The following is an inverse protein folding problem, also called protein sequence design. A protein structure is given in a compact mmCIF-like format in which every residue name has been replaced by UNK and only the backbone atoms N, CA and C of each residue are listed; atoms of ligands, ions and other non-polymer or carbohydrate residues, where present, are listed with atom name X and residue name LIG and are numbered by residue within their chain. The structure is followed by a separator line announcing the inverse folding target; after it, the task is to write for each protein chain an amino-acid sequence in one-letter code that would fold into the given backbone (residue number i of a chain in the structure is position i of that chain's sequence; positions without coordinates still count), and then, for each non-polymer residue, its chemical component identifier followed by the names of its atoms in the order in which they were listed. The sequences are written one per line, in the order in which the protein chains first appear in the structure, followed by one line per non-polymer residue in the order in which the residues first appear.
data_IF_759033021489
#
_entry.id   IF_759033021489
#
_cell.length_a   1.000
_cell.length_b   1.000
_cell.length_c   1.000
_cell.angle_alpha   90.00
_cell.angle_beta   90.00
_cell.angle_gamma   90.00
#
_symmetry.space_group_name_H-M   'P 1'
#
loop_
_entity.id
_entity.type
_entity.pdbx_description
1 polymer ?
#
# COMPACT_ATOMS: atom_id res chain seq x y z
N UNK A 1 12.52 19.35 19.59
CA UNK A 1 13.72 20.13 20.15
C UNK A 1 13.54 19.70 21.95
N UNK A 2 14.28 19.58 22.94
CA UNK A 2 13.97 19.99 23.92
C UNK A 2 13.90 21.17 24.58
N UNK A 3 12.95 21.63 24.57
CA UNK A 3 12.79 23.15 25.47
C UNK A 3 12.93 23.22 26.72
N UNK A 4 12.90 24.87 27.14
CA UNK A 4 13.66 24.94 28.70
C UNK A 4 12.62 24.70 29.53
N UNK A 5 11.38 25.13 29.21
CA UNK A 5 10.14 24.77 29.80
C UNK A 5 9.74 23.38 30.37
N UNK A 6 10.35 22.69 29.16
CA UNK A 6 10.12 20.85 29.22
C UNK A 6 11.25 20.58 30.32
N UNK A 7 12.46 21.13 30.15
CA UNK A 7 13.69 21.11 30.99
C UNK A 7 13.10 21.48 32.44
N UNK A 8 12.72 22.28 32.52
CA UNK A 8 12.20 22.87 34.03
C UNK A 8 11.18 21.73 34.93
N UNK A 9 9.87 21.54 33.98
CA UNK A 9 9.19 20.42 34.42
C UNK A 9 9.72 19.18 34.84
N UNK A 10 10.77 18.91 34.06
CA UNK A 10 11.49 17.57 34.39
C UNK A 10 12.46 17.77 35.63
N UNK A 11 13.29 18.90 36.15
CA UNK A 11 13.80 19.02 37.00
C UNK A 11 12.76 19.41 38.28
N UNK A 12 11.53 19.61 38.13
CA UNK A 12 10.75 19.83 39.10
C UNK A 12 10.63 18.26 39.65
N UNK A 13 10.70 17.29 38.74
CA UNK A 13 10.67 15.76 39.03
C UNK A 13 11.94 15.42 39.74
N UNK A 14 12.93 15.69 39.30
CA UNK A 14 14.06 14.93 39.57
C UNK A 14 15.38 16.57 40.11
N UNK A 15 15.08 16.69 41.20
CA UNK A 15 15.70 18.15 41.60
C UNK A 15 17.27 17.83 41.70
N UNK A 16 17.65 16.50 42.21
CA UNK A 16 18.90 16.47 42.23
C UNK A 16 19.70 16.20 41.12
N UNK A 17 19.22 16.51 39.90
CA UNK A 17 19.85 16.22 38.47
C UNK A 17 20.20 17.69 38.01
N UNK A 18 21.59 17.64 37.89
CA UNK A 18 22.31 19.04 38.18
C UNK A 18 22.40 19.47 36.32
N UNK A 19 21.74 20.80 36.26
CA UNK A 19 21.63 20.65 34.76
C UNK A 19 22.74 21.28 33.54
N UNK A 20 23.43 21.99 34.62
CA UNK A 20 25.19 21.46 33.93
C UNK A 20 25.84 20.43 33.47
N UNK A 21 25.17 19.42 34.13
CA UNK A 21 25.60 17.89 33.43
C UNK A 21 24.51 17.31 32.40
N UNK A 22 23.50 17.78 32.47
CA UNK A 22 23.04 17.37 31.17
C UNK A 22 23.25 18.16 29.71
N UNK A 23 24.12 17.51 28.94
CA UNK A 23 24.72 18.05 27.48
C UNK A 23 23.50 17.41 26.73
N UNK A 24 22.34 18.87 26.27
CA UNK A 24 21.43 18.26 25.29
C UNK A 24 21.97 18.62 24.24
N UNK A 25 23.17 19.43 23.69
CA UNK A 25 23.61 19.91 22.90
C UNK A 25 23.77 18.99 21.92
N UNK A 26 23.93 17.90 21.89
CA UNK A 26 23.86 16.19 21.05
C UNK A 26 22.41 15.74 21.06
N UNK A 27 21.42 16.01 21.96
CA UNK A 27 20.22 15.66 21.81
C UNK A 27 19.72 16.81 20.38
N UNK A 28 19.79 17.90 20.46
CA UNK A 28 19.24 18.77 19.13
C UNK A 28 20.05 19.12 18.14
N UNK A 29 21.49 17.92 18.29
CA UNK A 29 22.30 17.52 17.24
C UNK A 29 21.49 16.27 16.62
N UNK A 30 20.75 15.64 16.95
CA UNK A 30 20.51 14.37 16.47
C UNK A 30 19.32 14.47 16.08
N UNK A 31 18.55 15.73 16.40
CA UNK A 31 17.26 16.10 15.59
C UNK A 31 17.30 17.29 14.73
N UNK A 32 18.72 17.46 14.20
CA UNK A 32 19.00 18.57 13.30
C UNK A 32 19.21 17.32 12.45
N UNK A 33 20.06 16.22 12.47
CA UNK A 33 20.61 15.46 12.07
C UNK A 33 19.26 14.46 11.56
N UNK A 34 18.17 14.13 11.79
CA UNK A 34 17.21 13.64 11.62
C UNK A 34 16.27 14.31 10.37
N UNK A 35 16.41 15.82 10.43
CA UNK A 35 15.69 16.67 9.85
C UNK A 35 16.76 16.59 8.65
N UNK A 36 18.06 16.98 8.60
CA UNK A 36 19.29 17.19 7.42
C UNK A 36 18.66 16.03 6.55
N UNK A 37 18.75 14.36 6.96
CA UNK A 37 18.55 13.36 6.37
C UNK A 37 17.31 13.09 5.58
N UNK A 38 16.28 13.46 6.12
CA UNK A 38 15.22 13.67 5.82
C UNK A 38 15.28 14.54 4.22
N UNK A 39 15.12 15.49 4.34
CA UNK A 39 15.21 16.23 3.27
C UNK A 39 16.39 16.11 2.12
N UNK A 40 17.72 15.73 2.50
CA UNK A 40 18.41 15.21 1.92
C UNK A 40 17.73 14.25 0.77
N UNK A 41 17.31 12.50 1.37
CA UNK A 41 16.47 11.62 1.06
C UNK A 41 15.47 11.86 0.45
N UNK A 42 14.58 13.26 0.32
CA UNK A 42 13.84 13.61 -0.29
C UNK A 42 14.16 13.71 -1.86
N UNK A 43 15.21 15.11 -1.86
CA UNK A 43 15.80 15.69 -2.80
C UNK A 43 16.46 15.13 -3.45
N UNK A 44 17.48 13.72 -3.09
CA UNK A 44 18.01 13.30 -4.05
C UNK A 44 17.65 11.63 -4.53
N UNK A 45 15.94 11.22 -3.89
CA UNK A 45 15.09 10.12 -4.33
C UNK A 45 13.72 10.75 -5.16
N UNK A 46 13.67 12.15 -4.92
CA UNK A 46 12.36 12.77 -6.01
C UNK A 46 12.31 12.46 -7.59
N UNK A 47 13.45 12.80 -8.17
CA UNK A 47 14.01 13.15 -9.12
C UNK A 47 14.19 11.53 -9.87
N UNK A 48 14.91 10.28 -9.11
CA UNK A 48 15.29 9.40 -9.54
C UNK A 48 13.82 8.00 -9.71
N UNK A 49 13.14 8.70 -8.50
CA UNK A 49 11.71 7.74 -8.37
C UNK A 49 10.15 8.69 -9.33
N UNK A 50 10.78 9.35 -9.82
CA UNK A 50 9.48 10.62 -10.42
C UNK A 50 8.56 9.89 -11.06
N UNK A 51 9.28 8.92 -12.31
CA UNK A 51 8.34 8.21 -12.81
C UNK A 51 7.61 7.19 -11.99
N UNK A 52 7.92 6.41 -11.12
CA UNK A 52 7.06 5.19 -10.40
C UNK A 52 6.08 6.32 -9.36
N UNK A 53 6.41 6.80 -9.01
CA UNK A 53 5.70 8.03 -7.93
C UNK A 53 4.74 8.03 -8.73
N UNK A 54 4.80 8.88 -10.02
CA UNK A 54 4.05 9.13 -10.62
C UNK A 54 2.66 8.66 -11.14
N UNK A 55 3.22 7.20 -11.72
CA UNK A 55 2.39 6.03 -11.98
C UNK A 55 1.70 5.73 -10.51
N UNK A 56 2.38 5.40 -9.28
CA UNK A 56 1.36 5.82 -8.15
C UNK A 56 0.76 6.32 -7.82
N UNK A 57 0.75 7.41 -7.80
CA UNK A 57 -0.21 8.53 -8.00
C UNK A 57 -1.47 8.78 -8.80
N UNK A 58 -0.78 8.63 -9.90
CA UNK A 58 -1.85 7.92 -10.96
C UNK A 58 -3.28 6.80 -10.86
N UNK A 59 -2.75 5.84 -10.31
CA UNK A 59 -3.20 4.66 -9.82
C UNK A 59 -4.00 5.13 -8.49
N UNK A 60 -3.55 5.84 -7.68
CA UNK A 60 -4.26 6.36 -6.54
C UNK A 60 -5.63 7.20 -7.14
N UNK A 61 -5.31 8.23 -7.97
CA UNK A 61 -6.47 9.17 -8.59
C UNK A 61 -7.29 8.48 -9.30
N UNK A 62 -6.90 7.22 -9.59
CA UNK A 62 -8.21 6.24 -10.46
C UNK A 62 -8.86 5.93 -8.91
N UNK A 63 -8.24 5.47 -7.80
CA UNK A 63 -9.20 4.84 -7.40
C UNK A 63 -9.85 5.85 -6.16
N UNK A 64 -9.72 7.04 -6.30
CA UNK A 64 -9.66 7.78 -5.27
C UNK A 64 -10.84 8.63 -6.29
N UNK A 65 -11.10 8.55 -7.49
CA UNK A 65 -12.08 9.26 -8.26
C UNK A 65 -13.65 8.15 -8.05
N UNK A 66 -13.14 6.86 -8.22
CA UNK A 66 -14.13 6.14 -7.38
C UNK A 66 -15.00 6.46 -5.94
N UNK A 67 -14.05 6.42 -5.38
CA UNK A 67 -13.84 6.58 -4.14
C UNK A 67 -15.11 7.75 -3.75
N UNK A 68 -14.63 9.04 -4.55
CA UNK A 68 -15.61 10.00 -4.45
C UNK A 68 -16.93 9.52 -5.37
N UNK A 69 -17.11 8.93 -6.43
CA UNK A 69 -18.42 8.73 -6.95
C UNK A 69 -19.41 7.46 -6.01
N UNK A 70 -18.62 6.82 -5.30
CA UNK A 70 -19.39 5.86 -4.11
C UNK A 70 -20.02 6.96 -3.09
N UNK A 71 -19.45 8.10 -3.00
CA UNK A 71 -20.20 8.92 -1.93
C UNK A 71 -21.00 9.76 -2.13
N UNK A 72 -21.12 10.03 -3.39
CA UNK A 72 -21.81 11.52 -3.55
C UNK A 72 -23.33 11.53 -3.93
N UNK A 73 -23.36 9.96 -4.04
CA UNK A 73 -25.26 9.50 -3.75
C UNK A 73 -25.28 8.27 -3.72
N UNK A 74 -26.49 8.15 -2.60
CA UNK A 74 -26.76 6.39 -2.46
C UNK A 74 -27.84 6.33 -3.71
N UNK A 75 -27.84 6.39 -4.80
CA UNK A 75 -28.13 6.21 -5.96
C UNK A 75 -26.94 5.57 -6.43
N UNK A 76 -25.66 6.08 -6.83
CA UNK A 76 -24.85 5.15 -7.24
C UNK A 76 -24.86 3.78 -6.86
N UNK A 77 -24.65 2.65 -8.10
CA UNK A 77 -25.23 1.88 -7.35
C UNK A 77 -23.81 0.73 -8.67
N UNK A 78 -22.49 0.99 -7.78
CA UNK A 78 -21.32 -0.17 -7.95
C UNK A 78 -21.53 -1.34 -7.34
N UNK A 79 -21.86 -1.51 -6.02
CA UNK A 79 -22.26 -2.77 -5.81
C UNK A 79 -23.92 -3.08 -5.75
N UNK A 80 -23.90 -4.51 -6.54
CA UNK A 80 -25.54 -4.82 -6.62
C UNK A 80 -26.42 -4.53 -5.25
N UNK A 81 -27.50 -4.57 -5.95
CA UNK A 81 -28.64 -4.29 -5.30
C UNK A 81 -28.46 -5.47 -3.91
N UNK A 82 -28.21 -6.28 -4.15
CA UNK A 82 -28.83 -7.85 -3.20
C UNK A 82 -27.31 -7.76 -2.19
N UNK A 83 -26.39 -7.16 -3.06
CA UNK A 83 -25.04 -7.48 -2.03
C UNK A 83 -25.35 -7.07 -0.88
N UNK A 84 -24.47 -7.61 0.43
CA UNK A 84 -24.44 -7.13 1.64
C UNK A 84 -24.04 -5.83 2.16
N UNK A 85 -22.97 -5.23 1.23
CA UNK A 85 -22.40 -4.20 1.02
C UNK A 85 -23.15 -3.13 0.41
N UNK A 86 -23.18 -1.73 0.97
CA UNK A 86 -22.92 -0.48 -0.26
C UNK A 86 -21.87 0.11 -0.77
N UNK A 87 -21.70 1.00 -1.36
CA UNK A 87 -21.05 1.84 -2.28
C UNK A 87 -20.32 2.22 -1.04
N UNK A 88 -20.72 2.88 0.17
CA UNK A 88 -19.71 3.76 1.24
C UNK A 88 -18.62 2.35 1.96
N UNK A 89 -18.80 1.25 1.71
CA UNK A 89 -18.08 -0.10 2.08
C UNK A 89 -16.88 -0.41 1.30
N UNK A 90 -16.98 -0.18 -0.31
CA UNK A 90 -16.47 0.17 -1.01
C UNK A 90 -15.63 0.91 -1.31
N UNK A 91 -15.98 2.30 -0.97
CA UNK A 91 -15.09 3.68 -0.48
C UNK A 91 -14.25 3.46 0.18
N UNK A 92 -14.65 3.05 1.49
CA UNK A 92 -14.09 2.99 2.40
C UNK A 92 -12.69 1.63 2.18
N UNK A 93 -13.05 0.74 1.60
CA UNK A 93 -11.87 -0.21 0.95
C UNK A 93 -11.08 0.08 -0.05
N UNK A 94 -11.45 1.06 -1.01
CA UNK A 94 -10.75 1.39 -1.84
C UNK A 94 -9.82 2.87 -1.32
N UNK A 95 -10.65 3.47 -0.85
CA UNK A 95 -9.75 4.79 0.66
C UNK A 95 -8.36 3.80 1.78
N UNK A 96 -8.84 2.76 1.79
CA UNK A 96 -7.32 2.09 2.66
C UNK A 96 -6.27 1.61 1.47
N UNK A 97 -7.13 1.25 0.58
CA UNK A 97 -5.43 1.22 -0.21
C UNK A 97 -5.08 2.30 -0.98
N UNK A 98 -5.56 3.04 -1.21
CA UNK A 98 -5.15 4.58 -1.66
C UNK A 98 -4.02 4.97 -0.76
N UNK A 99 -4.81 4.97 0.71
CA UNK A 99 -3.65 5.67 1.72
C UNK A 99 -2.92 4.77 1.78
N UNK A 100 -2.54 3.45 1.84
CA UNK A 100 -1.46 2.22 2.34
C UNK A 100 -0.50 2.75 1.02
N UNK A 101 -0.94 2.62 -0.46
CA UNK A 101 0.04 3.24 -1.84
C UNK A 101 0.51 4.52 -0.98
N UNK A 102 0.12 5.30 -0.90
CA UNK A 102 0.64 6.59 -1.11
C UNK A 102 1.37 6.56 0.78
N UNK A 103 1.23 5.64 1.62
CA UNK A 103 2.20 5.67 2.66
C UNK A 103 3.70 5.24 2.49
N UNK A 104 3.47 3.89 1.24
CA UNK A 104 4.97 3.42 0.76
C UNK A 104 5.59 4.05 0.01
N UNK A 105 4.95 5.05 -1.05
CA UNK A 105 5.91 5.63 -1.95
C UNK A 105 6.46 6.78 -1.18
N UNK A 106 5.71 7.11 -0.22
CA UNK A 106 6.39 8.57 1.07
C UNK A 106 7.19 8.00 1.47
N UNK A 107 7.39 6.62 2.18
CA UNK A 107 8.38 6.40 2.97
C UNK A 107 9.55 5.89 2.06
N UNK A 108 9.15 5.74 0.79
CA UNK A 108 10.35 4.87 0.21
C UNK A 108 11.05 6.75 -0.63
N UNK A 109 10.24 7.51 -0.58
CA UNK A 109 10.79 9.49 -0.85
C UNK A 109 11.66 9.39 0.43
N UNK A 110 11.60 9.48 1.66
CA UNK A 110 11.90 9.72 2.94
C UNK A 110 12.93 8.43 3.00
N UNK A 111 13.01 7.73 2.45
CA UNK A 111 14.13 6.67 3.10
C UNK A 111 14.18 5.68 3.87
N UNK A 112 13.18 5.01 4.36
CA UNK A 112 12.36 3.96 4.84
C UNK A 112 12.11 2.74 4.18
N UNK A 113 12.89 2.33 3.91
CA UNK A 113 12.91 1.25 2.84
C UNK A 113 11.84 0.02 3.07
N UNK A 114 12.74 -0.59 4.74
CA UNK A 114 12.12 -1.73 5.34
C UNK A 114 10.81 -1.46 5.87
N UNK A 115 10.36 -0.21 6.07
CA UNK A 115 8.73 0.06 6.80
C UNK A 115 7.88 0.21 5.66
N UNK A 116 8.62 0.74 4.36
CA UNK A 116 7.67 1.06 3.14
C UNK A 116 7.72 -0.71 2.50
N UNK A 117 8.38 -2.01 2.67
CA UNK A 117 8.23 -3.13 2.77
C UNK A 117 7.21 -3.65 3.29
N UNK A 118 7.30 -3.67 4.57
CA UNK A 118 6.30 -3.87 6.08
C UNK A 118 5.00 -3.55 5.12
N UNK A 119 4.67 -2.18 4.97
CA UNK A 119 3.54 -1.60 4.24
C UNK A 119 2.99 -2.10 2.81
N UNK A 120 3.46 -2.57 2.37
CA UNK A 120 3.57 -3.30 0.89
C UNK A 120 3.09 -4.82 1.06
N UNK A 121 3.65 -5.59 1.84
CA UNK A 121 3.19 -6.86 2.02
C UNK A 121 1.85 -6.62 2.27
N UNK A 122 1.69 -5.68 3.33
CA UNK A 122 0.24 -5.24 3.76
C UNK A 122 -1.21 -4.88 3.07
N UNK A 123 -0.51 -4.30 1.71
CA UNK A 123 -0.99 -3.78 0.44
C UNK A 123 -1.52 -4.84 -0.54
N UNK A 124 -0.76 -5.93 -0.83
CA UNK A 124 -1.04 -7.37 -0.50
C UNK A 124 -2.18 -7.89 -0.54
N UNK A 125 -1.83 -7.81 1.16
CA UNK A 125 -3.16 -8.72 1.69
C UNK A 125 -3.88 -7.77 1.60
N UNK A 126 -4.50 -6.45 1.99
CA UNK A 126 -5.42 -5.42 1.73
C UNK A 126 -6.23 -5.68 -0.10
N UNK A 127 -5.25 -5.86 -1.35
CA UNK A 127 -5.93 -6.25 -2.23
C UNK A 127 -6.16 -7.60 -2.11
N UNK A 128 -6.30 -8.33 -1.50
CA UNK A 128 -6.50 -9.82 -1.94
C UNK A 128 -7.46 -9.60 -1.14
N UNK A 129 -7.46 -9.39 -0.08
CA UNK A 129 -9.10 -9.23 1.07
C UNK A 129 -10.34 -8.74 0.54
N UNK A 130 -10.05 -7.07 -0.34
CA UNK A 130 -10.69 -6.72 -1.54
C UNK A 130 -11.15 -7.61 -1.76
N UNK A 131 -10.53 -7.97 -2.90
CA UNK A 131 -11.07 -8.83 -3.86
C UNK A 131 -12.09 -10.05 -3.15
N UNK A 132 -11.82 -10.95 -2.80
CA UNK A 132 -12.57 -11.95 -1.67
C UNK A 132 -13.84 -11.15 -1.37
N UNK A 133 -14.16 -10.13 -0.14
CA UNK A 133 -15.04 -9.72 -0.13
C UNK A 133 -16.03 -9.20 -1.10
N UNK A 134 -15.31 -8.67 -1.86
CA UNK A 134 -16.05 -8.21 -3.15
C UNK A 134 -16.72 -9.45 -4.17
N UNK A 135 -16.52 -10.25 -3.99
CA UNK A 135 -16.83 -11.86 -4.70
C UNK A 135 -17.98 -12.80 -3.41
N UNK A 136 -17.87 -12.15 -2.17
CA UNK A 136 -18.37 -13.43 -1.49
C UNK A 136 -19.55 -12.59 -0.63
N UNK A 137 -20.86 -12.92 -0.82
CA UNK A 137 -21.73 -11.71 0.03
C UNK A 137 -21.82 -11.84 1.39
N UNK A 138 -21.61 -13.24 1.44
CA UNK A 138 -21.54 -14.28 2.97
C UNK A 138 -20.19 -13.62 3.89
N UNK A 139 -19.36 -13.70 3.70
CA UNK A 139 -18.22 -12.81 3.83
C UNK A 139 -18.12 -11.58 4.08
N UNK A 140 -18.54 -10.58 3.24
CA UNK A 140 -18.45 -9.61 3.43
C UNK A 140 -19.72 -9.10 4.60
N UNK A 141 -20.37 -9.68 4.52
CA UNK A 141 -21.80 -9.65 6.00
C UNK A 141 -21.09 -9.78 6.99
N UNK A 142 -20.23 -10.97 7.08
CA UNK A 142 -19.38 -11.52 8.38
C UNK A 142 -18.23 -10.38 8.70
N UNK A 143 -17.60 -9.74 7.64
CA UNK A 143 -16.89 -8.91 8.02
C UNK A 143 -17.90 -7.63 8.37
N UNK A 144 -18.76 -6.93 8.04
CA UNK A 144 -19.39 -5.74 7.82
C UNK A 144 -19.99 -5.92 9.54
N UNK A 145 -20.50 -7.14 9.67
CA UNK A 145 -21.26 -7.23 11.30
C UNK A 145 -19.84 -6.98 12.58
N UNK A 146 -18.91 -7.24 12.29
CA UNK A 146 -17.55 -7.34 13.14
C UNK A 146 -17.34 -6.31 13.99
N UNK A 147 -18.68 -5.56 14.80
CA UNK A 147 -18.07 -4.30 15.56
C UNK A 147 -16.99 -4.47 16.46
N UNK A 148 -17.06 -5.61 17.36
CA UNK A 148 -15.73 -5.32 18.23
C UNK A 148 -14.29 -6.05 18.07
N UNK A 149 -13.48 -5.57 18.97
CA UNK A 149 -11.87 -6.22 18.69
C UNK A 149 -12.64 -8.00 18.66
N UNK A 150 -13.07 -9.00 19.80
CA UNK A 150 -13.63 -10.27 19.56
C UNK A 150 -14.00 -10.60 18.45
N UNK A 151 -15.15 -9.85 17.87
CA UNK A 151 -15.53 -10.31 16.56
C UNK A 151 -14.98 -10.04 15.09
N UNK A 152 -14.01 -9.03 15.41
CA UNK A 152 -12.85 -8.79 14.21
C UNK A 152 -12.18 -9.62 14.48
N UNK A 153 -11.55 -10.28 15.48
CA UNK A 153 -10.58 -11.13 15.21
C UNK A 153 -11.23 -12.35 14.78
N UNK A 154 -12.36 -13.12 15.39
CA UNK A 154 -12.90 -14.27 14.74
C UNK A 154 -13.37 -13.97 13.20
N UNK A 155 -13.82 -12.91 13.04
CA UNK A 155 -13.78 -12.98 11.41
C UNK A 155 -12.71 -13.00 10.59
N UNK A 156 -12.09 -12.45 11.20
CA UNK A 156 -10.70 -11.68 9.97
C UNK A 156 -10.10 -13.47 10.34
N UNK A 157 -9.91 -14.57 11.50
CA UNK A 157 -9.53 -15.74 11.14
C UNK A 157 -10.63 -16.28 10.65
N UNK A 158 -11.99 -16.41 10.58
CA UNK A 158 -12.66 -17.39 9.76
C UNK A 158 -12.32 -16.90 7.93
N UNK A 159 -12.27 -16.13 7.72
CA UNK A 159 -12.29 -15.72 6.32
C UNK A 159 -10.91 -15.38 5.86
N UNK A 160 -9.99 -15.08 6.43
CA UNK A 160 -8.81 -14.61 5.68
C UNK A 160 -7.83 -15.60 6.33
N UNK A 161 -7.84 -15.90 7.59
CA UNK A 161 -6.33 -16.21 8.40
C UNK A 161 -6.50 -18.01 8.11
N UNK A 162 -7.69 -18.68 8.56
CA UNK A 162 -7.49 -20.13 8.85
C UNK A 162 -6.81 -20.69 7.73
N UNK A 163 -6.35 -21.38 7.92
CA UNK A 163 -5.65 -22.50 7.32
C UNK A 163 -5.71 -22.35 5.33
N UNK A 164 -4.73 -21.09 5.43
CA UNK A 164 -4.54 -19.62 4.12
C UNK A 164 -5.70 -19.96 3.64
N UNK A 165 -6.75 -19.33 4.09
CA UNK A 165 -8.18 -19.01 3.52
C UNK A 165 -7.95 -17.90 2.71
N UNK A 166 -7.54 -17.16 2.82
CA UNK A 166 -7.42 -16.03 1.69
C UNK A 166 -6.64 -15.79 0.86
N UNK A 167 -5.57 -16.85 0.75
CA UNK A 167 -4.50 -17.31 -0.68
C UNK A 167 -5.62 -18.02 -1.30
N UNK A 168 -5.98 -19.41 -0.69
CA UNK A 168 -7.07 -20.03 -1.77
C UNK A 168 -8.17 -19.34 -2.28
N UNK A 169 -9.43 -18.65 -1.56
CA UNK A 169 -9.87 -18.10 -2.38
C UNK A 169 -10.03 -17.31 -3.36
N UNK A 170 -8.68 -16.67 -3.00
CA UNK A 170 -8.44 -14.89 -3.83
C UNK A 170 -7.78 -15.86 -5.30
N UNK A 171 -6.90 -17.19 -5.11
CA UNK A 171 -6.38 -18.18 -6.25
C UNK A 171 -7.88 -18.24 -6.57
N UNK A 172 -8.72 -18.93 -6.66
CA UNK A 172 -10.12 -19.58 -6.98
C UNK A 172 -10.52 -18.70 -7.73
N UNK A 173 -10.72 -17.34 -6.98
CA UNK A 173 -11.51 -15.84 -7.83
C UNK A 173 -10.89 -15.43 -8.75
N UNK A 174 -9.13 -15.59 -8.81
CA UNK A 174 -8.57 -14.73 -9.78
C UNK A 174 -8.21 -16.09 -11.03
N UNK A 175 -8.44 -17.20 -10.70
CA UNK A 175 -8.79 -18.42 -11.51
C UNK A 175 -9.34 -18.23 -12.59
N UNK A 176 -10.88 -18.23 -11.85
CA UNK A 176 -12.18 -17.88 -12.32
C UNK A 176 -12.22 -16.11 -13.75
N UNK A 177 -11.89 -15.37 -13.04
CA UNK A 177 -11.58 -14.19 -13.79
C UNK A 177 -10.75 -14.16 -14.58
N UNK A 178 -9.76 -14.85 -14.61
CA UNK A 178 -8.56 -15.18 -15.28
C UNK A 178 -8.29 -15.94 -16.58
N UNK A 179 -9.57 -17.00 -16.24
CA UNK A 179 -10.05 -17.78 -17.22
C UNK A 179 -9.46 -17.99 -18.85
N UNK A 180 -9.59 -16.46 -19.36
CA UNK A 180 -9.54 -16.30 -20.72
C UNK A 180 -7.74 -15.61 -21.14
N UNK A 181 -7.36 -15.38 -20.08
CA UNK A 181 -5.83 -14.79 -20.45
C UNK A 181 -4.94 -15.59 -20.75
N UNK A 182 -4.72 -15.30 -21.67
CA UNK A 182 -3.35 -16.68 -22.11
C UNK A 182 -1.89 -16.61 -21.08
N UNK A 183 -1.78 -14.88 -20.21
CA UNK A 183 -0.77 -15.21 -19.76
C UNK A 183 -0.96 -15.14 -18.05
N UNK A 184 -2.30 -15.63 -17.45
CA UNK A 184 -2.95 -15.80 -16.43
C UNK A 184 -1.67 -16.63 -15.79
N UNK A 185 -0.96 -17.19 -15.84
CA UNK A 185 0.16 -18.41 -15.51
C UNK A 185 1.13 -17.59 -14.74
N UNK A 186 1.51 -17.37 -15.78
CA UNK A 186 2.49 -16.56 -15.56
C UNK A 186 2.46 -15.41 -14.39
N UNK A 187 1.16 -14.05 -14.82
CA UNK A 187 1.26 -13.50 -14.11
C UNK A 187 1.42 -13.49 -12.29
N UNK A 188 0.31 -15.00 -12.35
CA UNK A 188 0.19 -15.14 -10.46
C UNK A 188 1.48 -15.89 -10.05
N UNK A 189 2.24 -16.55 -10.69
CA UNK A 189 3.93 -16.59 -10.76
C UNK A 189 4.41 -15.50 -9.94
N UNK A 190 4.29 -14.62 -11.08
CA UNK A 190 5.07 -13.62 -10.22
C UNK A 190 4.33 -12.89 -9.17
N UNK A 191 3.10 -12.48 -9.11
CA UNK A 191 2.60 -11.96 -8.23
C UNK A 191 3.01 -12.90 -6.32
N UNK A 192 3.40 -13.97 -6.52
CA UNK A 192 3.52 -14.93 -6.05
C UNK A 192 4.79 -14.84 -4.98
N UNK A 193 5.82 -14.19 -6.23
CA UNK A 193 7.39 -14.30 -5.81
C UNK A 193 7.01 -13.22 -5.67
N UNK A 194 6.62 -11.68 -5.85
CA UNK A 194 6.75 -10.80 -5.41
C UNK A 194 6.14 -11.03 -4.08
N UNK A 195 5.00 -11.89 -3.16
CA UNK A 195 4.39 -11.50 -1.69
C UNK A 195 5.56 -12.20 -1.15
N UNK A 196 5.91 -13.08 -1.83
CA UNK A 196 7.11 -14.44 -0.95
C UNK A 196 8.39 -13.98 -0.21
N UNK A 197 8.87 -12.28 -1.55
CA UNK A 197 10.16 -11.26 -0.87
C UNK A 197 9.57 -10.47 -0.24
N UNK A 198 8.51 -10.04 -0.19
CA UNK A 198 7.46 -9.51 1.14
C UNK A 198 7.54 -9.86 2.18
N UNK A 199 6.73 -11.24 2.68
CA UNK A 199 7.05 -11.63 3.39
C UNK A 199 8.26 -11.79 4.30
N UNK A 200 9.16 -12.02 3.77
CA UNK A 200 10.53 -12.11 3.99
C UNK A 200 11.14 -10.81 5.32
N UNK A 201 10.56 -9.91 4.64
CA UNK A 201 10.94 -8.50 5.08
C UNK A 201 9.51 -8.36 6.38
N UNK A 202 8.65 -8.68 6.78
CA UNK A 202 7.25 -9.08 7.80
C UNK A 202 7.97 -9.84 8.68
N UNK A 203 9.04 -10.82 8.66
CA UNK A 203 9.06 -11.95 9.21
C UNK A 203 10.55 -12.01 9.54
N UNK A 204 11.35 -10.86 9.57
CA UNK A 204 12.33 -10.05 10.15
C UNK A 204 13.80 -11.16 9.53
N UNK A 205 13.35 -11.69 8.67
CA UNK A 205 14.47 -12.69 8.16
C UNK A 205 15.79 -11.34 8.25
N UNK A 206 16.75 -12.33 8.36
CA UNK A 206 18.12 -11.62 8.13
C UNK A 206 18.58 -11.13 7.55
N UNK A 207 18.65 -11.57 6.17
CA UNK A 207 18.94 -11.14 5.23
C UNK A 207 18.71 -9.78 4.85
N UNK A 208 16.78 -9.53 4.42
CA UNK A 208 16.53 -8.04 4.54
C UNK A 208 16.52 -7.59 5.58
N UNK A 209 16.26 -7.69 6.58
CA UNK A 209 16.46 -6.83 7.91
C UNK A 209 18.17 -6.73 7.65
N UNK A 210 18.66 -7.47 7.62
CA UNK A 210 20.63 -6.55 7.52
C UNK A 210 20.29 -5.78 6.54
N UNK A 211 20.62 -6.08 5.10
CA UNK A 211 20.25 -5.16 4.04
C UNK A 211 19.81 -4.29 4.16
N UNK A 212 18.18 -4.18 4.53
CA UNK A 212 17.06 -2.72 4.33
C UNK A 212 17.59 -1.95 6.07
N UNK A 213 18.74 -2.46 6.88
CA UNK A 213 19.41 -1.79 8.18
C UNK A 213 20.17 -0.23 7.13
N UNK A 214 20.75 -0.83 5.92
CA UNK A 214 21.34 0.03 5.47
C UNK A 214 21.36 0.64 3.97
N UNK A 215 21.52 1.47 3.54
CA UNK A 215 20.93 2.74 2.55
C UNK A 215 22.23 2.08 1.40
N UNK A 216 22.35 1.57 0.69
CA UNK A 216 23.12 1.46 -0.84
C UNK A 216 22.73 2.54 -1.99
N UNK A 217 23.38 4.01 -1.76
CA UNK A 217 23.09 4.71 -2.95
C UNK A 217 24.01 4.72 -4.27
N UNK A 218 25.21 4.95 -3.56
CA UNK A 218 26.23 4.96 -4.64
C UNK A 218 27.36 3.73 -4.45
N UNK A 219 27.66 3.12 -5.47
CA UNK A 219 28.48 1.87 -5.51
C UNK A 219 29.81 1.29 -4.34
N UNK A 220 30.19 2.55 -3.93
CA UNK A 220 31.30 2.52 -2.72
C UNK A 220 30.79 2.77 -1.11
N UNK A 221 29.63 3.14 -0.93
CA UNK A 221 29.22 4.09 0.35
C UNK A 221 27.89 2.77 0.56
N UNK A 222 28.37 2.33 2.08
CA UNK A 222 26.94 1.65 2.71
C UNK A 222 26.74 2.70 3.99
N UNK A 223 25.52 3.11 4.23
CA UNK A 223 25.22 4.34 5.36
C UNK A 223 24.32 3.42 5.96
N UNK A 224 24.24 3.66 7.21
CA UNK A 224 22.94 3.49 8.17
C UNK A 224 21.94 3.78 7.65
N UNK A 225 20.43 3.20 7.37
CA UNK A 225 19.77 3.62 7.34
C UNK A 225 18.80 4.35 8.36
N UNK A 226 19.35 4.87 9.66
CA UNK A 226 18.77 5.71 10.64
C UNK A 226 18.11 6.89 9.96
N UNK A 227 17.10 7.16 10.45
CA UNK A 227 16.01 8.31 10.30
C UNK A 227 16.08 8.75 8.38
N UNK A 228 16.36 7.66 7.84
CA UNK A 228 15.57 7.58 6.14
C UNK A 228 16.92 8.00 5.72
N UNK A 229 17.49 7.30 4.47
CA UNK A 229 18.46 7.39 3.68
C UNK A 229 17.78 6.85 2.33
N UNK A 230 18.29 7.83 1.44
CA UNK A 230 18.18 8.08 0.28
C UNK A 230 18.51 6.02 -0.37
N UNK A 231 18.03 4.73 -1.12
CA UNK A 231 18.28 3.66 -1.13
C UNK A 231 17.90 3.43 -2.41
N UNK A 232 18.86 2.66 -3.13
CA UNK A 232 18.12 1.58 -4.50
C UNK A 232 17.31 1.12 -4.96
N UNK A 233 17.24 0.19 -3.42
CA UNK A 233 16.26 -0.45 -3.59
C UNK A 233 14.82 -0.18 -3.37
N UNK A 234 14.34 1.08 -2.95
CA UNK A 234 13.17 1.45 -3.21
C UNK A 234 12.90 1.66 -4.81
N UNK A 235 13.54 1.77 -5.86
CA UNK A 235 12.70 1.47 -6.81
C UNK A 235 12.21 0.38 -7.61
N UNK A 236 13.04 -0.85 -6.93
CA UNK A 236 12.30 -2.36 -6.83
C UNK A 236 10.66 -2.27 -6.29
N UNK A 237 10.62 -1.59 -5.02
CA UNK A 237 10.12 -1.76 -4.20
C UNK A 237 8.43 -0.71 -4.40
N UNK A 238 8.73 0.30 -5.27
CA UNK A 238 8.13 1.25 -5.94
C UNK A 238 7.46 0.44 -6.95
N UNK A 239 8.17 -0.57 -8.05
CA UNK A 239 8.08 -1.11 -9.08
C UNK A 239 6.95 -2.45 -8.38
N UNK A 240 7.36 -2.73 -7.59
CA UNK A 240 6.23 -3.62 -7.30
C UNK A 240 4.95 -3.16 -6.39
N UNK A 241 4.56 -1.89 -6.25
CA UNK A 241 3.51 -1.18 -5.91
C UNK A 241 2.77 -0.89 -7.29
N UNK A 242 3.67 -0.45 -8.09
CA UNK A 242 2.87 -0.01 -9.26
C UNK A 242 2.46 -1.83 -9.91
N UNK A 243 3.07 -3.00 -9.76
CA UNK A 243 2.05 -4.42 -10.67
C UNK A 243 1.16 -4.36 -9.25
N UNK A 244 1.38 -4.55 -8.14
CA UNK A 244 0.61 -4.98 -7.60
C UNK A 244 -0.96 -3.63 -7.46
N UNK A 245 -1.01 -2.82 -7.43
CA UNK A 245 -2.09 -1.94 -7.75
C UNK A 245 -2.89 -1.95 -9.29
N UNK A 246 -1.96 -2.11 -10.15
CA UNK A 246 -2.54 -2.44 -11.46
C UNK A 246 -3.17 -3.88 -11.84
N UNK A 247 -2.29 -4.84 -11.18
CA UNK A 247 -2.80 -5.95 -10.76
C UNK A 247 -4.85 -6.28 -10.58
N UNK A 248 -4.58 -5.22 -9.29
CA UNK A 248 -6.02 -4.93 -8.67
C UNK A 248 -6.85 -4.59 -9.18
N UNK A 249 -6.26 -3.44 -10.64
CA UNK A 249 -7.48 -3.04 -10.91
C UNK A 249 -8.05 -3.91 -12.07
N UNK A 250 -7.07 -4.85 -12.38
CA UNK A 250 -7.60 -6.06 -13.74
C UNK A 250 -8.46 -6.77 -13.11
N UNK A 251 -8.38 -7.27 -11.66
CA UNK A 251 -9.52 -8.28 -11.31
C UNK A 251 -10.24 -7.43 -10.44
N UNK A 252 -10.16 -6.41 -9.98
CA UNK A 252 -11.32 -5.33 -9.79
C UNK A 252 -12.39 -4.81 -11.01
N UNK A 253 -11.82 -4.76 -11.86
CA UNK A 253 -13.01 -4.12 -13.10
C UNK A 253 -13.83 -5.70 -13.51
N UNK A 254 -12.92 -6.54 -13.38
CA UNK A 254 -13.82 -7.96 -13.72
C UNK A 254 -14.54 -8.51 -12.67
N UNK A 255 -14.40 -8.16 -11.18
CA UNK A 255 -15.02 -8.08 -10.11
C UNK A 255 -16.50 -7.66 -9.95
N UNK A 256 -16.44 -6.19 -10.62
CA UNK A 256 -17.28 -5.25 -10.46
C UNK A 256 -18.45 -5.52 -12.14
N UNK A 257 -17.62 -6.07 -13.29
CA UNK A 257 -18.22 -5.82 -14.27
C UNK A 257 -19.02 -7.27 -14.01
N UNK A 258 -18.82 -8.04 -13.50
CA UNK A 258 -18.64 -9.88 -13.38
C UNK A 258 -20.00 -10.52 -12.61
N UNK A 259 -19.39 -9.57 -11.47
CA UNK A 259 -20.44 -9.95 -10.09
C UNK A 259 -21.23 -8.63 -9.61
N UNK A 260 -20.83 -7.36 -9.91
CA UNK A 260 -22.18 -6.36 -9.70
C UNK A 260 -22.68 -6.18 -10.61
N UNK A 261 -22.52 -6.58 -11.44
CA UNK A 261 -22.75 -6.42 -13.17
C UNK A 261 -22.84 -4.74 -13.67
N UNK A 262 -21.76 -3.48 -12.88
CA UNK A 262 -21.65 -2.70 -12.93
C UNK A 262 -21.54 -2.15 -14.08
N UNK A 263 -22.03 -0.95 -15.05
CA UNK A 263 -21.43 -0.31 -15.91
C UNK A 263 -21.21 0.89 -15.90
N UNK A 264 -20.12 1.15 -16.25
CA UNK A 264 -19.31 2.63 -16.23
C UNK A 264 -20.05 3.78 -16.47
N UNK A 265 -20.90 4.74 -16.04
CA UNK A 265 -21.52 5.89 -16.57
C UNK A 265 -20.56 6.72 -17.10
N UNK A 266 -20.14 6.76 -18.48
CA UNK A 266 -19.21 7.59 -18.49
C UNK A 266 -19.86 9.08 -19.09
N UNK A 267 -21.04 9.22 -18.27
CA UNK A 267 -21.27 10.81 -18.68
C UNK A 267 -21.31 11.43 -16.91
N UNK A 268 -20.76 10.75 -16.22
CA UNK A 268 -19.98 11.34 -14.79
C UNK A 268 -19.09 11.22 -14.82
N UNK A 269 -18.48 12.27 -14.72
CA UNK A 269 -16.58 13.24 -14.65
C UNK A 269 -16.11 11.97 -13.64
N UNK A 270 -16.44 11.75 -12.57
CA UNK A 270 -15.83 11.16 -11.38
C UNK A 270 -15.71 9.69 -12.50
N UNK A 271 -16.13 8.87 -12.65
CA UNK A 271 -16.78 7.56 -13.26
C UNK A 271 -15.22 7.62 -14.71
N UNK A 272 -15.58 8.39 -15.76
CA UNK A 272 -14.47 9.06 -16.59
C UNK A 272 -13.18 9.16 -16.13
N UNK A 273 -12.86 9.52 -14.83
CA UNK A 273 -11.72 9.82 -14.14
C UNK A 273 -11.27 8.67 -13.84
N UNK A 274 -11.99 8.18 -13.44
CA UNK A 274 -11.65 6.79 -12.83
C UNK A 274 -11.04 5.64 -14.05
N UNK A 275 -11.50 5.75 -15.15
CA UNK A 275 -11.55 4.48 -16.85
C UNK A 275 -9.97 5.47 -16.97
N UNK A 276 -10.01 6.75 -17.11
CA UNK A 276 -8.78 7.81 -17.12
C UNK A 276 -7.70 7.65 -17.24
N UNK A 277 -7.60 7.37 -16.06
CA UNK A 277 -6.24 7.04 -14.52
C UNK A 277 -6.10 5.63 -14.91
N UNK A 278 -6.98 4.65 -14.89
CA UNK A 278 -6.92 3.49 -14.61
C UNK A 278 -6.25 2.80 -16.13
N UNK A 279 -6.64 3.57 -17.14
CA UNK A 279 -6.08 3.36 -18.97
C UNK A 279 -4.53 4.23 -19.06
N UNK A 280 -4.48 5.36 -18.55
CA UNK A 280 -2.72 6.01 -18.42
C UNK A 280 -2.40 4.99 -17.31
N UNK A 281 -2.64 4.64 -16.37
CA UNK A 281 -1.94 3.46 -15.56
C UNK A 281 -1.23 2.39 -16.41
N UNK A 282 -2.12 1.66 -17.10
CA UNK A 282 -2.06 0.47 -17.68
C UNK A 282 -1.09 0.70 -19.07
N UNK A 283 -1.48 1.74 -19.48
CA UNK A 283 -0.34 2.10 -20.64
C UNK A 283 1.08 2.32 -20.28
N UNK A 284 1.31 3.24 -18.99
CA UNK A 284 2.30 3.00 -18.11
C UNK A 284 3.02 1.66 -17.56
N UNK A 285 2.02 1.12 -17.33
CA UNK A 285 2.62 -0.85 -17.12
C UNK A 285 3.24 -1.36 -18.08
N UNK A 286 2.28 -1.35 -19.43
CA UNK A 286 2.97 -1.76 -20.67
C UNK A 286 4.31 -1.59 -21.26
N UNK A 287 4.24 -0.13 -20.92
CA UNK A 287 6.04 0.47 -21.38
C UNK A 287 6.99 -0.51 -20.18
N UNK A 288 6.61 -0.61 -19.29
CA UNK A 288 7.87 -0.80 -18.52
C UNK A 288 7.65 -2.44 -18.39
N UNK A 289 6.15 -2.89 -18.74
CA UNK A 289 6.65 -4.96 -18.20
C UNK A 289 5.93 -5.05 -19.66
N UNK A 290 5.63 -5.12 -20.37
CA UNK A 290 5.75 -5.45 -21.82
C UNK A 290 5.72 -7.08 -22.17
N UNK A 291 6.83 -7.74 -21.68
CA UNK A 291 6.91 -9.45 -21.42
C UNK A 291 5.86 -10.00 -20.85
N UNK A 292 5.24 -8.83 -19.94
CA UNK A 292 4.35 -9.53 -18.31
C UNK A 292 2.81 -9.53 -19.41
N UNK A 293 2.83 -8.62 -20.67
CA UNK A 293 1.44 -8.35 -21.22
C UNK A 293 1.35 -9.04 -22.63
N UNK A 294 2.10 -9.04 -23.14
CA UNK A 294 2.46 -9.83 -24.57
C UNK A 294 2.86 -11.24 -24.40
N UNK A 295 2.14 -12.03 -25.01
CA UNK A 295 2.27 -13.54 -25.60
C UNK A 295 0.87 -13.82 -26.04
#
# INVERSE_FOLDING_TARGET
MITDELLHKFKERYPDLNREDLDLSSVNSAFELFNENRTKSLFETESHYSAEVTAIKTQILALNSLVTYSLESDTNRILSKGFSARDIHLAAILTNLSNTAQSIYELCLSGFNVQADVLYRTLIERTMQAIVLLNDSEDMQKWLNADDSALSKSAHYEIFAKRERLHKKYEAIERDLLSVNPNSQELRAFRKQKMDEASLSVHGASNPVTVGSFSYWDEDEVKSAIFGSPCRSSQRLLDNVIFELWFFFVLFTRTLSQKHKWKPDYTNDLVLGFELYRYTAHKQFEQFYSHLIET
#
